data_IF_050295615260
#
_entry.id   IF_050295615260
#
_cell.length_a   1.000
_cell.length_b   1.000
_cell.length_c   1.000
_cell.angle_alpha   90.00
_cell.angle_beta   90.00
_cell.angle_gamma   90.00
#
_symmetry.space_group_name_H-M   'P 1'
#
loop_
_entity.id
_entity.type
_entity.pdbx_description
1 polymer ?
#
# COMPACT_ATOMS: atom_id res chain seq x y z
N UNK A 1 -27.16 -1.04 -8.01
CA UNK A 1 -26.60 -2.51 -8.10
C UNK A 1 -25.64 -2.78 -6.64
N UNK A 2 -26.36 -4.63 -6.35
CA UNK A 2 -25.74 -4.24 -5.42
C UNK A 2 -23.96 -4.80 -4.82
N UNK A 3 -23.50 -4.77 -3.67
CA UNK A 3 -22.14 -4.91 -3.74
C UNK A 3 -21.52 -6.14 -3.37
N UNK A 4 -20.44 -6.52 -3.67
CA UNK A 4 -19.36 -7.65 -4.18
C UNK A 4 -19.73 -8.80 -5.28
N UNK A 5 -20.55 -7.97 -6.02
CA UNK A 5 -20.65 -8.59 -7.72
C UNK A 5 -19.31 -8.37 -8.17
N UNK A 6 -18.47 -9.44 -8.59
CA UNK A 6 -16.97 -9.32 -9.39
C UNK A 6 -17.23 -8.44 -10.45
N UNK A 7 -17.87 -8.05 -11.41
CA UNK A 7 -18.29 -7.66 -12.44
C UNK A 7 -19.11 -5.73 -12.38
N UNK A 8 -19.40 -5.47 -11.29
CA UNK A 8 -20.50 -4.59 -10.48
C UNK A 8 -19.45 -3.09 -11.03
N UNK A 9 -17.77 -3.31 -10.85
CA UNK A 9 -17.41 -2.18 -10.91
C UNK A 9 -16.83 -1.74 -12.87
N UNK A 10 -16.61 -2.89 -13.06
CA UNK A 10 -16.13 -2.65 -14.91
C UNK A 10 -17.76 -2.30 -15.50
N UNK A 11 -19.10 -3.10 -15.06
CA UNK A 11 -20.15 -2.28 -15.45
C UNK A 11 -20.70 -1.04 -15.45
N UNK A 12 -20.39 -0.83 -13.93
CA UNK A 12 -20.63 1.00 -13.93
C UNK A 12 -19.78 1.39 -14.14
N UNK A 13 -18.41 1.20 -14.41
CA UNK A 13 -17.50 2.17 -15.23
C UNK A 13 -17.77 2.12 -16.67
N UNK A 14 -18.24 1.37 -17.35
CA UNK A 14 -18.85 1.38 -19.00
C UNK A 14 -19.87 2.12 -18.70
N UNK A 15 -21.06 2.32 -17.86
CA UNK A 15 -21.80 3.03 -18.13
C UNK A 15 -21.75 4.27 -18.06
N UNK A 16 -20.99 5.02 -17.02
CA UNK A 16 -20.21 5.87 -16.62
C UNK A 16 -19.87 7.21 -17.81
N UNK A 17 -18.76 6.31 -18.37
CA UNK A 17 -17.66 6.44 -19.54
C UNK A 17 -18.63 6.26 -20.38
N UNK A 18 -19.67 5.90 -20.60
CA UNK A 18 -20.75 6.18 -21.94
C UNK A 18 -22.08 7.32 -21.92
N UNK A 19 -21.97 8.19 -20.64
CA UNK A 19 -22.32 9.37 -20.25
C UNK A 19 -21.71 10.50 -20.55
N UNK A 20 -20.17 10.50 -19.88
CA UNK A 20 -19.14 11.53 -20.25
C UNK A 20 -18.55 11.02 -21.19
N UNK A 21 -18.54 10.32 -22.44
CA UNK A 21 -17.71 10.00 -23.98
C UNK A 21 -17.07 10.61 -24.49
N UNK A 22 -17.78 12.31 -24.40
CA UNK A 22 -17.43 13.53 -25.16
C UNK A 22 -16.67 14.74 -24.41
N UNK A 23 -16.52 14.34 -22.68
CA UNK A 23 -15.93 14.95 -21.93
C UNK A 23 -14.73 14.69 -21.24
N UNK A 24 -14.65 13.31 -21.56
CA UNK A 24 -13.52 12.08 -20.59
C UNK A 24 -11.94 12.71 -21.07
N UNK A 25 -11.10 12.90 -20.56
CA UNK A 25 -9.55 13.22 -21.68
C UNK A 25 -9.64 14.73 -21.38
N UNK A 26 -10.61 15.12 -21.87
CA UNK A 26 -10.90 16.77 -22.09
C UNK A 26 -10.86 17.66 -20.82
N UNK A 27 -12.06 17.44 -19.94
CA UNK A 27 -12.22 17.91 -18.93
C UNK A 27 -12.61 17.43 -17.78
N UNK A 28 -12.83 15.98 -17.93
CA UNK A 28 -13.91 14.94 -16.63
C UNK A 28 -12.72 13.66 -17.10
N UNK A 29 -12.53 13.43 -15.70
CA UNK A 29 -11.82 12.25 -15.97
C UNK A 29 -12.57 11.28 -14.68
N UNK A 30 -12.72 10.01 -14.87
CA UNK A 30 -13.44 9.45 -14.39
C UNK A 30 -12.71 7.73 -14.15
N UNK A 31 -13.41 7.84 -12.46
CA UNK A 31 -12.48 6.46 -12.15
C UNK A 31 -13.51 5.46 -11.08
N UNK A 32 -14.28 4.78 -11.47
CA UNK A 32 -15.63 3.96 -10.78
C UNK A 32 -16.46 4.85 -10.23
N UNK A 33 -16.03 4.91 -8.71
CA UNK A 33 -17.45 6.22 -8.30
C UNK A 33 -16.65 7.45 -8.42
N UNK A 34 -15.30 7.82 -8.31
CA UNK A 34 -14.55 8.95 -8.12
C UNK A 34 -14.20 10.17 -10.09
N UNK A 35 -15.23 10.64 -9.42
CA UNK A 35 -15.46 12.32 -10.74
C UNK A 35 -14.66 13.35 -10.61
N UNK A 36 -13.35 13.33 -11.60
CA UNK A 36 -12.12 14.33 -11.12
C UNK A 36 -13.04 15.53 -12.39
N UNK A 37 -13.51 16.67 -12.36
CA UNK A 37 -13.56 17.72 -13.00
C UNK A 37 -12.39 18.93 -13.25
N UNK A 38 -11.60 18.84 -14.11
CA UNK A 38 -10.43 20.47 -14.49
C UNK A 38 -10.85 21.13 -15.45
N UNK A 39 -10.24 22.11 -15.53
CA UNK A 39 -10.56 23.36 -16.32
C UNK A 39 -8.99 24.78 -16.25
N UNK A 40 -9.01 25.06 -17.37
CA UNK A 40 -8.17 26.47 -17.39
C UNK A 40 -8.51 27.50 -16.47
N UNK A 41 -9.80 27.67 -16.46
CA UNK A 41 -10.21 29.03 -16.04
C UNK A 41 -11.87 28.66 -14.94
N UNK A 42 -12.07 29.85 -13.99
CA UNK A 42 -12.97 29.43 -13.00
C UNK A 42 -14.55 29.55 -13.89
N UNK A 43 -14.06 30.48 -14.64
CA UNK A 43 -16.02 30.71 -15.56
C UNK A 43 -16.46 29.15 -16.54
N UNK A 44 -15.30 28.67 -16.95
CA UNK A 44 -15.02 27.32 -18.07
C UNK A 44 -15.60 26.28 -17.00
N UNK A 45 -14.56 26.28 -15.44
CA UNK A 45 -14.87 25.38 -14.72
C UNK A 45 -16.31 25.18 -14.22
N UNK A 46 -17.13 26.15 -14.10
CA UNK A 46 -18.32 26.43 -13.45
C UNK A 46 -19.05 26.06 -14.58
N UNK A 47 -19.56 26.32 -15.69
CA UNK A 47 -19.87 25.22 -17.34
C UNK A 47 -19.69 23.91 -16.95
N UNK A 48 -18.70 23.29 -16.52
CA UNK A 48 -18.47 21.68 -17.02
C UNK A 48 -19.15 21.02 -15.62
N UNK A 49 -18.67 21.89 -14.47
CA UNK A 49 -19.46 21.10 -13.50
C UNK A 49 -21.11 21.37 -12.94
N UNK A 50 -21.43 22.07 -13.53
CA UNK A 50 -23.11 22.22 -14.33
C UNK A 50 -23.25 21.08 -15.22
N UNK A 51 -22.43 20.79 -15.91
CA UNK A 51 -22.52 20.10 -17.16
C UNK A 51 -22.84 18.67 -16.58
N UNK A 52 -21.34 18.06 -16.10
CA UNK A 52 -21.44 17.12 -15.10
C UNK A 52 -22.55 16.92 -14.10
N UNK A 53 -22.67 17.61 -13.34
CA UNK A 53 -23.94 17.60 -12.57
C UNK A 53 -25.56 17.14 -12.92
N UNK A 54 -25.40 18.12 -14.44
CA UNK A 54 -27.03 17.75 -15.07
C UNK A 54 -26.47 16.53 -15.47
N UNK A 55 -26.03 15.71 -16.48
CA UNK A 55 -26.07 14.47 -16.59
C UNK A 55 -26.02 13.69 -15.57
N UNK A 56 -25.31 13.23 -14.59
CA UNK A 56 -25.88 12.78 -13.27
C UNK A 56 -27.14 12.74 -12.86
N UNK A 57 -28.01 13.71 -13.13
CA UNK A 57 -29.52 14.07 -12.92
C UNK A 57 -29.93 13.48 -13.79
N UNK A 58 -29.92 13.53 -15.32
CA UNK A 58 -30.26 12.99 -16.12
C UNK A 58 -30.68 11.59 -16.75
N UNK A 59 -29.46 11.03 -15.80
CA UNK A 59 -29.33 9.62 -15.58
C UNK A 59 -29.49 8.97 -14.41
N UNK A 60 -29.62 9.45 -13.14
CA UNK A 60 -30.58 9.56 -12.13
C UNK A 60 -28.55 8.88 -10.87
N UNK A 61 -27.71 9.48 -11.38
CA UNK A 61 -26.97 9.12 -10.30
C UNK A 61 -26.51 10.34 -9.35
N UNK A 62 -26.26 10.38 -7.92
CA UNK A 62 -26.51 11.29 -7.10
C UNK A 62 -25.09 11.51 -6.61
N UNK A 63 -24.27 12.41 -6.27
CA UNK A 63 -22.86 12.31 -5.42
C UNK A 63 -23.77 13.06 -3.95
N UNK A 64 -22.95 12.28 -3.41
CA UNK A 64 -22.60 12.93 -1.88
C UNK A 64 -22.16 14.03 -1.55
N UNK A 65 -23.09 14.96 -1.47
CA UNK A 65 -22.26 16.25 -0.87
C UNK A 65 -21.05 16.38 -0.04
N UNK A 66 -21.51 15.46 1.02
CA UNK A 66 -19.95 15.28 2.21
C UNK A 66 -19.09 14.73 1.55
N UNK A 67 -18.63 14.56 0.62
CA UNK A 67 -17.81 13.76 -0.29
C UNK A 67 -17.10 14.79 -1.16
N UNK A 68 -17.96 15.60 -1.58
CA UNK A 68 -17.47 16.24 -2.85
C UNK A 68 -16.99 18.00 -2.45
N UNK A 69 -15.54 17.90 -3.37
CA UNK A 69 -15.10 19.02 -2.98
C UNK A 69 -14.99 20.02 -4.42
N UNK A 70 -15.62 21.43 -4.24
CA UNK A 70 -15.59 22.31 -5.29
C UNK A 70 -15.11 23.59 -5.30
N UNK A 71 -14.37 23.44 -6.69
CA UNK A 71 -13.87 25.27 -6.29
C UNK A 71 -12.20 24.90 -5.80
N UNK A 72 -11.75 23.56 -6.13
CA UNK A 72 -10.60 23.51 -4.99
C UNK A 72 -8.88 23.47 -5.98
N UNK A 73 -8.27 24.35 -5.43
CA UNK A 73 -6.85 24.38 -6.20
C UNK A 73 -5.98 22.81 -6.70
N UNK A 74 -6.11 22.19 -5.41
CA UNK A 74 -5.51 21.36 -5.04
C UNK A 74 -6.59 19.98 -4.90
N UNK A 75 -6.72 18.80 -5.14
CA UNK A 75 -7.50 17.69 -5.12
C UNK A 75 -6.93 16.22 -4.71
N UNK A 76 -7.45 16.15 -3.80
CA UNK A 76 -7.09 14.23 -3.60
C UNK A 76 -7.72 13.60 -4.52
N UNK A 77 -6.68 12.90 -5.32
CA UNK A 77 -7.73 12.34 -7.09
C UNK A 77 -6.82 10.72 -6.67
N UNK A 78 -7.17 9.29 -6.60
CA UNK A 78 -6.53 8.45 -6.38
C UNK A 78 -5.27 7.96 -6.07
N UNK A 79 -5.39 8.60 -4.37
CA UNK A 79 -4.13 8.60 -4.06
C UNK A 79 -2.84 9.63 -4.49
N UNK A 80 -3.83 10.23 -5.15
CA UNK A 80 -2.50 11.24 -5.82
C UNK A 80 -2.86 12.95 -5.32
N UNK A 81 -2.27 13.86 -5.32
CA UNK A 81 -2.50 14.98 -5.13
C UNK A 81 -2.52 15.98 -6.47
N UNK A 82 -3.37 16.58 -7.05
CA UNK A 82 -3.37 17.15 -8.43
C UNK A 82 -3.38 18.87 -7.53
N UNK A 83 -2.40 19.48 -8.20
CA UNK A 83 -2.03 20.85 -7.92
C UNK A 83 -2.00 21.22 -9.44
N UNK A 84 -1.96 23.17 -9.58
CA UNK A 84 -1.45 23.47 -10.72
C UNK A 84 -0.06 23.64 -11.40
N UNK A 85 0.85 22.90 -10.68
CA UNK A 85 1.95 23.00 -10.34
C UNK A 85 2.55 21.94 -10.75
N UNK A 86 1.89 20.69 -10.79
CA UNK A 86 1.43 19.15 -11.36
C UNK A 86 1.11 17.84 -10.10
N UNK A 87 1.41 16.90 -10.60
CA UNK A 87 0.93 15.70 -9.69
C UNK A 87 1.93 15.32 -8.49
N UNK A 88 1.47 15.56 -7.62
CA UNK A 88 2.41 15.11 -5.92
C UNK A 88 1.78 14.12 -5.65
N UNK A 89 2.78 12.93 -5.41
CA UNK A 89 2.21 11.99 -4.07
C UNK A 89 2.44 11.68 -3.31
N UNK A 90 1.46 10.96 -2.00
CA UNK A 90 1.84 11.45 -1.23
C UNK A 90 2.95 10.26 -0.47
N UNK A 91 3.72 11.53 0.01
CA UNK A 91 5.81 11.13 0.69
C UNK A 91 5.12 10.18 1.57
N UNK A 92 3.81 10.43 2.21
CA UNK A 92 3.80 9.44 3.87
C UNK A 92 3.67 8.04 3.12
N UNK A 93 2.53 7.83 2.55
CA UNK A 93 2.53 6.21 2.10
C UNK A 93 3.30 5.44 1.11
N UNK A 94 4.42 6.77 0.37
CA UNK A 94 5.31 6.30 -0.27
C UNK A 94 6.70 5.83 1.11
N UNK A 95 6.76 6.82 2.16
CA UNK A 95 7.92 6.56 3.05
C UNK A 95 7.25 5.27 3.67
N UNK A 96 6.27 4.79 4.12
CA UNK A 96 5.35 3.74 5.15
C UNK A 96 6.14 1.98 3.81
N UNK A 97 5.73 2.75 2.79
CA UNK A 97 6.01 1.16 2.15
C UNK A 97 7.52 0.93 1.53
N UNK A 98 8.18 2.13 1.58
CA UNK A 98 9.53 1.80 1.64
C UNK A 98 10.37 1.87 2.78
N UNK A 99 10.09 2.04 4.18
CA UNK A 99 10.33 1.76 5.41
C UNK A 99 10.37 0.60 5.60
N UNK A 100 9.33 -0.65 4.65
CA UNK A 100 9.60 -1.52 5.10
C UNK A 100 10.64 -2.44 4.42
N UNK A 101 11.50 -2.27 3.41
CA UNK A 101 12.13 -3.20 3.22
C UNK A 101 13.87 -2.61 3.50
N UNK A 102 13.97 -0.94 4.62
CA UNK A 102 15.07 -0.77 4.35
C UNK A 102 15.76 -1.56 5.06
N UNK A 103 15.79 -2.73 5.74
CA UNK A 103 17.02 -3.62 5.55
C UNK A 103 17.90 -3.92 4.66
N UNK A 104 17.15 -4.03 3.15
CA UNK A 104 17.85 -4.67 2.06
C UNK A 104 18.28 -4.08 1.78
N UNK A 105 18.04 -2.24 1.86
CA UNK A 105 18.91 -1.31 1.42
C UNK A 105 19.86 -0.75 2.12
N UNK A 106 21.30 -0.55 1.57
CA UNK A 106 21.96 -0.26 2.27
C UNK A 106 22.20 1.18 2.23
N UNK A 107 22.20 1.82 3.39
CA UNK A 107 22.32 3.03 4.02
C UNK A 107 21.14 3.50 3.45
N UNK A 108 20.00 2.79 3.87
CA UNK A 108 18.37 3.32 3.75
C UNK A 108 18.06 4.62 4.76
N UNK A 109 18.37 4.68 5.52
CA UNK A 109 18.32 5.54 6.82
C UNK A 109 18.76 7.13 6.10
N UNK A 110 19.87 6.76 5.43
CA UNK A 110 20.53 7.92 4.89
C UNK A 110 19.82 8.50 3.85
N UNK A 111 19.63 7.99 2.82
CA UNK A 111 18.51 8.56 1.57
C UNK A 111 17.46 8.61 1.29
N UNK A 112 16.52 8.11 2.66
CA UNK A 112 15.16 8.71 3.20
C UNK A 112 15.45 10.34 3.64
N UNK A 113 15.96 10.62 4.50
CA UNK A 113 16.61 11.51 5.73
C UNK A 113 15.49 13.12 4.76
N UNK A 114 16.06 13.24 3.31
CA UNK A 114 15.17 14.38 2.85
C UNK A 114 13.73 14.24 2.57
N UNK A 115 13.52 12.96 1.91
CA UNK A 115 12.02 12.58 2.21
C UNK A 115 11.53 12.51 3.23
N UNK A 116 11.62 11.96 4.41
CA UNK A 116 11.05 12.17 6.13
C UNK A 116 11.41 13.75 6.30
N UNK A 117 11.95 14.37 5.96
CA UNK A 117 11.71 15.79 6.47
C UNK A 117 10.18 16.30 5.53
N UNK A 118 9.86 16.04 4.47
CA UNK A 118 8.92 16.44 3.81
C UNK A 118 7.31 16.06 4.38
N UNK A 119 7.66 14.99 5.90
CA UNK A 119 6.50 14.97 6.35
C UNK A 119 6.07 15.46 7.47
N UNK A 120 7.59 15.84 8.10
CA UNK A 120 7.13 16.74 9.51
C UNK A 120 6.11 17.95 9.58
N UNK A 121 5.15 17.91 10.68
CA UNK A 121 4.53 19.10 11.19
C UNK A 121 5.22 20.36 11.02
N UNK A 122 4.75 21.50 10.15
CA UNK A 122 5.25 22.65 9.91
C UNK A 122 6.91 22.97 8.95
N UNK A 123 6.88 22.07 8.15
CA UNK A 123 8.09 22.17 6.83
C UNK A 123 6.72 22.88 5.61
N UNK A 124 7.34 23.65 4.92
CA UNK A 124 6.32 24.29 3.69
C UNK A 124 6.85 22.74 2.47
N UNK A 125 6.54 21.94 1.90
CA UNK A 125 6.52 21.25 0.92
C UNK A 125 7.42 21.42 -0.31
N UNK A 126 8.51 21.14 -0.17
CA UNK A 126 9.51 21.68 -1.21
C UNK A 126 9.81 20.42 -1.90
N UNK A 127 9.79 20.33 -2.65
CA UNK A 127 10.50 18.88 -3.39
C UNK A 127 11.55 19.53 -4.01
N UNK A 128 12.75 19.84 -3.54
CA UNK A 128 13.92 19.74 -3.84
C UNK A 128 14.61 18.89 -4.64
N UNK A 129 15.96 19.30 -5.09
CA UNK A 129 16.47 18.53 -6.42
C UNK A 129 17.53 17.30 -5.45
N UNK A 130 17.79 17.55 -4.16
CA UNK A 130 17.92 16.30 -2.74
C UNK A 130 17.02 15.27 -2.59
N UNK A 131 15.31 15.51 -2.64
CA UNK A 131 14.52 14.73 -2.47
C UNK A 131 14.61 14.22 -4.14
N UNK A 132 14.55 14.57 -4.93
CA UNK A 132 14.60 13.84 -6.19
C UNK A 132 15.99 12.51 -6.55
N UNK A 133 16.77 13.67 -5.85
CA UNK A 133 17.89 12.17 -6.23
C UNK A 133 18.06 11.22 -4.97
N UNK A 134 17.34 11.23 -3.76
CA UNK A 134 17.34 10.33 -2.56
C UNK A 134 15.74 9.46 -3.12
N UNK A 135 14.96 9.59 -4.01
CA UNK A 135 14.10 8.95 -4.29
C UNK A 135 13.97 8.11 -5.62
N UNK A 136 15.41 8.83 -6.36
CA UNK A 136 15.96 8.02 -7.58
C UNK A 136 16.62 6.98 -7.01
N UNK A 137 17.86 7.37 -6.24
CA UNK A 137 18.42 6.00 -5.22
C UNK A 137 17.66 5.16 -4.59
N UNK A 138 16.44 5.69 -4.18
CA UNK A 138 15.80 4.39 -3.67
C UNK A 138 15.30 3.51 -4.60
N UNK A 139 15.00 3.80 -5.51
CA UNK A 139 14.76 3.38 -6.96
C UNK A 139 15.35 2.30 -7.13
N UNK A 140 16.68 3.03 -7.35
CA UNK A 140 17.70 2.13 -8.00
C UNK A 140 18.39 1.11 -6.95
N UNK A 141 18.43 1.45 -5.66
CA UNK A 141 18.13 0.38 -4.81
C UNK A 141 17.54 -0.77 -4.83
N UNK A 142 16.08 -0.29 -4.81
CA UNK A 142 15.27 -1.42 -4.67
C UNK A 142 15.47 -2.46 -6.46
N UNK A 143 16.12 -1.83 -7.16
CA UNK A 143 16.71 -2.49 -8.62
C UNK A 143 17.43 -3.44 -8.60
N UNK A 144 18.55 -2.85 -7.38
CA UNK A 144 19.96 -3.62 -7.42
C UNK A 144 20.39 -4.46 -6.45
N UNK A 145 19.46 -3.87 -5.23
CA UNK A 145 19.99 -4.71 -4.02
C UNK A 145 19.54 -6.16 -4.33
N UNK A 146 20.08 -7.71 -3.71
CA UNK A 146 19.72 -9.18 -4.33
C UNK A 146 18.67 -9.29 -3.12
N UNK A 147 17.33 -8.57 -3.86
CA UNK A 147 16.20 -8.65 -3.02
C UNK A 147 15.75 -10.10 -3.37
N UNK A 148 16.17 -11.42 -3.87
CA UNK A 148 15.68 -12.55 -3.58
C UNK A 148 16.27 -13.67 -4.17
N UNK A 149 16.64 -13.64 -3.18
CA UNK A 149 17.64 -15.36 -3.31
C UNK A 149 16.41 -16.70 -3.56
N UNK A 150 17.81 -17.88 -3.91
CA UNK A 150 16.61 -18.43 -4.48
C UNK A 150 16.20 -19.43 -3.40
N UNK A 151 14.89 -20.63 -3.41
CA UNK A 151 14.97 -21.49 -2.59
C UNK A 151 16.01 -22.49 -2.13
N UNK A 152 16.23 -22.48 -1.02
CA UNK A 152 17.14 -23.75 -0.67
C UNK A 152 15.92 -24.57 0.22
N UNK A 153 15.98 -25.88 -0.02
CA UNK A 153 15.26 -26.58 0.71
C UNK A 153 16.01 -27.05 1.69
N UNK A 154 15.36 -26.97 2.85
CA UNK A 154 15.76 -27.59 4.15
C UNK A 154 16.33 -26.59 5.18
N UNK A 155 16.61 -25.80 4.54
CA UNK A 155 17.03 -24.49 4.74
C UNK A 155 16.14 -23.71 5.77
N UNK A 156 16.85 -23.04 7.19
CA UNK A 156 15.95 -22.56 8.41
C UNK A 156 15.11 -21.42 7.90
N UNK A 157 13.91 -21.41 8.10
CA UNK A 157 12.97 -20.82 7.23
C UNK A 157 12.22 -19.64 8.62
N UNK A 158 12.23 -18.13 7.92
CA UNK A 158 12.00 -17.19 8.70
C UNK A 158 10.84 -16.05 7.85
N UNK A 159 9.63 -15.91 8.66
CA UNK A 159 8.32 -15.59 7.97
C UNK A 159 8.32 -14.34 9.18
N UNK A 160 8.65 -13.22 8.13
CA UNK A 160 8.11 -12.01 8.83
C UNK A 160 6.68 -11.32 8.52
N UNK A 161 6.21 -11.27 8.97
CA UNK A 161 4.73 -10.18 8.72
C UNK A 161 4.89 -8.95 10.18
N UNK A 162 3.79 -8.35 9.43
CA UNK A 162 3.63 -6.72 9.67
C UNK A 162 2.46 -6.31 8.88
N UNK A 163 1.08 -5.42 9.70
CA UNK A 163 0.22 -5.03 9.79
C UNK A 163 0.01 -3.08 9.64
N UNK A 164 -0.19 -2.96 8.84
CA UNK A 164 -0.65 -1.49 8.74
C UNK A 164 -2.08 -1.28 9.22
N UNK A 165 -2.37 -0.03 9.24
CA UNK A 165 -4.17 0.24 9.49
C UNK A 165 -4.69 -0.31 7.70
N UNK A 166 -4.07 -0.31 6.77
CA UNK A 166 -4.15 -0.50 5.48
C UNK A 166 -3.84 -1.94 4.77
N UNK A 167 -2.87 -1.97 4.92
CA UNK A 167 -2.37 -3.28 4.49
C UNK A 167 -1.96 -4.32 5.25
N UNK A 168 -1.49 -5.40 5.32
CA UNK A 168 -1.18 -6.37 5.51
C UNK A 168 0.29 -7.09 4.67
N UNK A 169 1.35 -7.58 5.29
CA UNK A 169 2.64 -7.57 4.23
C UNK A 169 3.45 -9.14 5.29
N UNK A 170 3.88 -9.87 4.50
CA UNK A 170 4.89 -11.02 4.73
C UNK A 170 6.48 -10.34 4.38
N UNK A 171 7.32 -11.17 4.86
CA UNK A 171 8.70 -11.72 4.10
C UNK A 171 8.70 -13.13 4.51
N UNK A 172 9.20 -13.83 3.55
CA UNK A 172 9.71 -15.19 3.79
C UNK A 172 10.86 -15.12 3.41
N UNK A 173 11.70 -15.46 4.35
CA UNK A 173 13.16 -15.51 4.22
C UNK A 173 13.79 -16.88 4.35
N UNK A 174 15.12 -17.41 4.19
CA UNK A 174 15.99 -18.40 4.50
C UNK A 174 17.27 -18.01 4.83
N UNK A 175 17.69 -18.80 6.49
CA UNK A 175 19.03 -18.64 6.49
C UNK A 175 20.06 -18.97 5.77
N UNK A 176 20.81 -18.79 5.33
CA UNK A 176 22.09 -19.04 4.47
C UNK A 176 23.22 -19.90 4.99
N UNK A 177 23.70 -20.62 4.44
CA UNK A 177 24.78 -21.45 5.59
C UNK A 177 25.88 -20.11 6.07
N UNK A 178 26.34 -19.01 5.62
CA UNK A 178 26.93 -18.22 6.12
C UNK A 178 25.84 -17.59 7.23
N UNK A 179 25.02 -17.84 7.73
CA UNK A 179 24.56 -17.37 9.28
C UNK A 179 23.40 -16.18 8.62
N UNK A 180 23.59 -15.85 7.34
CA UNK A 180 22.85 -14.50 6.62
C UNK A 180 21.60 -14.75 6.34
N UNK A 181 20.32 -13.82 6.55
CA UNK A 181 18.82 -14.04 6.46
C UNK A 181 18.90 -13.65 5.48
N UNK A 182 18.52 -14.32 4.06
CA UNK A 182 18.22 -13.47 2.97
C UNK A 182 16.80 -14.15 2.55
N UNK A 183 16.23 -12.95 2.09
CA UNK A 183 14.46 -12.53 1.63
C UNK A 183 14.52 -13.83 0.18
N UNK A 184 13.11 -14.85 0.11
CA UNK A 184 13.08 -15.52 -1.05
C UNK A 184 11.81 -15.02 -1.32
N UNK A 185 10.69 -14.47 -1.04
CA UNK A 185 9.68 -13.82 -1.77
C UNK A 185 9.24 -13.25 -0.44
N UNK A 186 7.99 -12.12 -1.35
CA UNK A 186 7.27 -10.87 -0.28
C UNK A 186 6.16 -11.50 -1.00
N UNK A 187 5.30 -11.15 0.10
CA UNK A 187 3.33 -10.76 0.13
C UNK A 187 3.43 -9.81 0.61
N UNK A 188 2.12 -8.99 -0.18
CA UNK A 188 1.61 -7.65 0.48
C UNK A 188 0.02 -7.82 -0.44
N UNK A 189 -0.85 -7.54 0.66
CA UNK A 189 -2.03 -7.17 0.20
C UNK A 189 -3.20 -5.97 1.16
N UNK A 190 -3.48 -5.18 0.42
CA UNK A 190 -4.69 -4.23 0.98
C UNK A 190 -5.87 -4.95 1.74
N UNK A 191 -6.02 -4.18 2.95
CA UNK A 191 -7.05 -5.12 3.66
C UNK A 191 -8.58 -4.61 3.00
N UNK A 192 -9.22 -5.21 3.04
CA UNK A 192 -10.71 -4.85 2.66
C UNK A 192 -11.68 -4.27 3.47
N UNK A 193 -12.45 -3.48 3.14
CA UNK A 193 -13.25 -2.63 4.15
C UNK A 193 -13.77 -3.49 5.18
N UNK A 194 -14.24 -4.67 5.13
CA UNK A 194 -14.06 -5.38 6.61
C UNK A 194 -13.09 -5.54 7.79
N UNK A 195 -12.27 -5.79 6.93
CA UNK A 195 -10.59 -6.08 7.65
C UNK A 195 -10.05 -4.80 8.02
N UNK A 196 -10.57 -3.46 7.44
CA UNK A 196 -9.89 -2.32 8.01
C UNK A 196 -10.60 -1.85 9.40
N UNK A 197 -11.76 -2.37 9.77
CA UNK A 197 -12.23 -1.81 11.05
C UNK A 197 -11.83 -3.32 11.79
N UNK A 198 -10.87 -4.22 12.06
CA UNK A 198 -9.50 -5.00 12.47
C UNK A 198 -9.26 -4.51 13.97
N UNK A 199 -9.29 -4.80 15.03
CA UNK A 199 -7.77 -4.36 16.14
C UNK A 199 -6.34 -4.95 15.26
N UNK A 200 -5.71 -3.81 15.73
CA UNK A 200 -4.27 -4.28 15.71
C UNK A 200 -3.67 -5.30 15.49
N UNK A 201 -4.56 -6.35 16.94
CA UNK A 201 -4.02 -7.73 16.99
C UNK A 201 -4.35 -8.48 16.02
N UNK A 202 -5.85 -8.59 15.54
CA UNK A 202 -6.17 -9.42 14.44
C UNK A 202 -5.75 -9.07 13.10
N UNK A 203 -5.39 -7.65 12.66
CA UNK A 203 -4.22 -7.58 11.36
C UNK A 203 -3.89 -8.38 11.29
N UNK A 204 -2.65 -7.86 12.52
CA UNK A 204 -1.38 -8.91 12.27
C UNK A 204 -1.63 -10.65 12.64
N UNK A 205 -2.31 -10.99 13.28
CA UNK A 205 -2.87 -12.37 13.11
C UNK A 205 -3.74 -12.81 11.69
N UNK A 206 -3.84 -11.92 10.57
CA UNK A 206 -4.07 -11.57 9.41
C UNK A 206 -3.41 -11.53 8.84
N UNK A 207 -2.16 -11.45 8.76
CA UNK A 207 -0.92 -11.08 8.28
C UNK A 207 -0.10 -12.58 8.13
N UNK A 208 -0.01 -13.14 9.35
CA UNK A 208 0.28 -14.24 9.34
C UNK A 208 -0.65 -15.50 8.57
N UNK A 209 -1.59 -15.17 9.22
CA UNK A 209 -2.27 -16.61 8.14
C UNK A 209 -2.34 -16.15 6.54
N UNK A 210 -2.12 -15.02 6.23
CA UNK A 210 -2.33 -15.00 4.62
C UNK A 210 -0.94 -15.10 4.51
N UNK A 211 -0.06 -14.92 4.91
CA UNK A 211 1.30 -15.32 4.08
C UNK A 211 1.97 -16.72 4.25
N UNK A 212 1.27 -17.77 5.41
CA UNK A 212 0.97 -18.98 5.64
C UNK A 212 0.53 -19.85 4.38
N UNK A 213 -0.95 -19.00 4.06
CA UNK A 213 -1.74 -19.13 3.31
C UNK A 213 -1.47 -19.66 1.70
N UNK A 214 -0.41 -18.17 1.70
CA UNK A 214 0.47 -17.53 0.65
C UNK A 214 1.44 -18.76 -0.42
N UNK A 215 2.40 -19.00 1.12
CA UNK A 215 3.42 -19.57 0.52
C UNK A 215 3.35 -21.10 1.00
N UNK A 216 1.86 -21.54 1.23
CA UNK A 216 1.96 -22.83 1.84
C UNK A 216 2.63 -23.98 1.23
N UNK A 217 2.72 -23.68 -0.32
CA UNK A 217 3.59 -24.43 -1.06
C UNK A 217 5.47 -24.28 -1.03
N UNK A 218 6.24 -23.49 0.18
CA UNK A 218 7.58 -23.58 0.62
C UNK A 218 6.97 -24.12 2.28
N UNK A 219 6.39 -23.75 2.81
CA UNK A 219 6.68 -24.00 4.11
C UNK A 219 5.58 -25.63 4.64
N UNK A 220 4.98 -25.99 3.77
CA UNK A 220 3.95 -27.35 3.93
C UNK A 220 5.64 -28.02 3.55
N UNK A 221 6.01 -28.97 4.55
CA UNK A 221 6.87 -30.16 4.54
C UNK A 221 7.98 -29.89 5.31
N UNK A 222 8.23 -28.15 5.47
CA UNK A 222 9.58 -27.79 6.31
C UNK A 222 10.60 -28.93 7.03
N UNK A 223 11.52 -29.10 6.96
CA UNK A 223 12.39 -30.04 7.99
C UNK A 223 12.40 -29.57 9.23
N UNK A 224 12.57 -27.88 9.31
CA UNK A 224 12.63 -27.48 10.61
C UNK A 224 11.66 -26.90 11.18
N UNK A 225 11.21 -26.33 12.15
CA UNK A 225 10.31 -25.32 12.65
C UNK A 225 10.26 -23.92 11.87
N UNK A 226 9.33 -23.65 11.75
CA UNK A 226 9.01 -22.09 10.98
C UNK A 226 8.91 -21.12 12.08
N UNK A 227 10.45 -19.94 11.75
CA UNK A 227 10.11 -19.00 12.50
C UNK A 227 9.56 -17.82 12.83
N UNK A 228 8.28 -17.41 13.16
CA UNK A 228 7.73 -16.35 12.96
C UNK A 228 8.07 -14.90 13.25
N UNK A 229 8.09 -13.75 13.11
CA UNK A 229 8.86 -12.39 13.74
C UNK A 229 7.79 -11.42 13.00
N UNK A 230 7.15 -11.42 14.48
CA UNK A 230 6.30 -9.90 14.45
C UNK A 230 6.34 -8.65 15.10
N UNK A 231 5.87 -7.78 14.89
CA UNK A 231 6.60 -6.76 16.33
C UNK A 231 5.85 -6.79 16.92
N UNK A 232 4.37 -7.63 17.30
CA UNK A 232 3.79 -7.51 18.68
C UNK A 232 3.44 -8.49 19.53
N UNK A 233 4.10 -8.24 20.92
CA UNK A 233 4.35 -8.74 22.01
C UNK A 233 3.30 -9.81 22.30
N UNK A 234 2.16 -9.83 22.13
CA UNK A 234 0.74 -10.27 22.66
C UNK A 234 0.39 -11.77 21.94
N UNK A 235 1.20 -11.85 20.99
CA UNK A 235 0.81 -13.53 20.28
C UNK A 235 1.73 -14.76 20.76
N UNK A 236 2.66 -14.40 21.63
CA UNK A 236 3.67 -15.82 22.58
C UNK A 236 2.58 -16.00 23.07
N UNK A 237 1.58 -15.81 23.80
CA UNK A 237 0.75 -16.83 24.39
C UNK A 237 0.14 -17.91 23.71
N UNK A 238 -0.40 -17.28 22.20
CA UNK A 238 -1.38 -18.30 21.78
C UNK A 238 -1.33 -19.79 21.05
N UNK A 239 0.19 -19.78 21.32
CA UNK A 239 1.02 -21.04 20.46
C UNK A 239 1.24 -21.91 21.40
N UNK A 240 0.85 -21.80 22.42
CA UNK A 240 0.85 -23.36 23.83
C UNK A 240 -0.10 -24.28 23.63
N UNK A 241 -1.22 -23.48 23.11
CA UNK A 241 -2.63 -24.49 23.17
C UNK A 241 -2.25 -25.12 21.13
N UNK A 242 -1.88 -26.65 21.03
CA UNK A 242 -1.92 -27.55 19.80
C UNK A 242 -1.03 -26.76 18.78
N UNK A 243 0.26 -27.09 18.45
CA UNK A 243 0.95 -28.34 17.94
C UNK A 243 2.28 -28.66 18.09
N UNK A 244 2.86 -29.53 18.01
CA UNK A 244 4.97 -29.62 18.74
C UNK A 244 5.97 -28.64 17.81
N UNK A 245 5.18 -28.22 16.75
CA UNK A 245 6.66 -28.29 15.62
C UNK A 245 7.17 -25.85 15.26
N UNK A 246 6.13 -25.32 16.07
CA UNK A 246 6.61 -23.76 16.14
C UNK A 246 7.33 -23.40 17.10
N UNK A 247 8.64 -22.77 16.92
CA UNK A 247 9.16 -21.61 17.77
C UNK A 247 8.76 -20.39 17.66
N UNK A 248 8.49 -19.29 18.64
CA UNK A 248 7.88 -18.37 18.55
C UNK A 248 9.23 -17.36 19.15
N UNK A 249 10.02 -15.90 18.53
CA UNK A 249 10.45 -14.98 19.12
C UNK A 249 10.46 -13.53 18.79
N UNK A 250 10.39 -12.67 19.70
CA UNK A 250 10.21 -11.74 19.68
C UNK A 250 11.49 -11.22 18.89
N UNK A 251 11.18 -10.10 18.42
CA UNK A 251 12.18 -8.77 17.56
C UNK A 251 13.15 -7.72 18.65
N UNK A 252 12.67 -8.43 19.65
CA UNK A 252 13.74 -7.36 20.90
C UNK A 252 14.96 -8.29 21.84
N UNK A 253 15.29 -9.44 21.13
CA UNK A 253 15.71 -10.15 21.72
C UNK A 253 17.20 -10.32 20.68
N UNK A 254 17.39 -9.98 19.47
CA UNK A 254 18.28 -9.58 18.76
C UNK A 254 19.44 -8.24 18.73
N UNK A 255 18.85 -7.64 19.39
CA UNK A 255 20.21 -6.60 19.49
C UNK A 255 21.14 -6.52 21.44
N UNK A 256 21.75 -7.37 21.40
CA UNK A 256 22.58 -7.64 22.37
C UNK A 256 23.85 -8.20 21.44
#
# INVERSE_FOLDING_TARGET
MPFGLTNAPAAFQRFVNSIFADMLDVCVMVYLDDILIYSHDLESHRKHVKEVLCRLCCHSLYAKPKKCEFHRDSVEYLGYVLSPSGLTMDIQSFLGFVNFYRRFIHNYSEIVVPLTRLTRKNMPWNFSEECRSAFIRLKDAFTSAPILTHWVPDAPITVETDASDYAIVGILSITCPDDELRPVAFYSRTLTAPELNYDTHDKELLAIFEAFRHWRHYLEGSATPVDVVTDHKNLEPAGQSTSPNSTWRSASDQAA
#
